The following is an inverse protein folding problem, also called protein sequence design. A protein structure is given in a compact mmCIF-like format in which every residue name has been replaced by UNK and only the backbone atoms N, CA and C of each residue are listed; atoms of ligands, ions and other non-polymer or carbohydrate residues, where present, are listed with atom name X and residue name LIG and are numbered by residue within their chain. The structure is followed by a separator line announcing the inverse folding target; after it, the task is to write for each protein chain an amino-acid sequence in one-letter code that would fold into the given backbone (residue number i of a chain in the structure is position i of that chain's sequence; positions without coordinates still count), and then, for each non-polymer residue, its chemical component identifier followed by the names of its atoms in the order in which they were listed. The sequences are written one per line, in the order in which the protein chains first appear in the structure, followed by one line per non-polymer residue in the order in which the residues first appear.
data_IF_518710283591
#
_entry.id   IF_518710283591
#
_cell.length_a   1.000
_cell.length_b   1.000
_cell.length_c   1.000
_cell.angle_alpha   90.00
_cell.angle_beta   90.00
_cell.angle_gamma   90.00
#
_symmetry.space_group_name_H-M   'P 1'
#
loop_
_entity.id
_entity.type
_entity.pdbx_description
1 polymer ?
#
# COMPACT_ATOMS: atom_id res chain seq x y z
N UNK A 1 37.80 -12.69 74.01
CA UNK A 1 37.82 -12.20 72.56
C UNK A 1 38.13 -12.72 71.57
N UNK A 2 38.59 -13.99 71.64
CA UNK A 2 39.04 -14.73 70.10
C UNK A 2 37.35 -15.55 69.41
N UNK A 3 36.36 -15.78 70.65
CA UNK A 3 35.49 -16.06 69.90
C UNK A 3 34.29 -14.99 69.73
N UNK A 4 34.16 -14.11 69.60
CA UNK A 4 33.59 -12.39 69.33
C UNK A 4 34.33 -12.42 67.53
N UNK A 5 35.89 -12.89 67.56
CA UNK A 5 36.02 -12.62 66.35
C UNK A 5 35.89 -13.34 65.71
N UNK A 6 35.58 -14.40 65.65
CA UNK A 6 35.41 -15.59 64.83
C UNK A 6 33.70 -15.38 64.20
N UNK A 7 33.00 -14.63 65.46
CA UNK A 7 31.44 -14.41 64.82
C UNK A 7 31.08 -13.38 64.07
N UNK A 8 32.62 -12.47 64.11
CA UNK A 8 32.34 -11.21 63.29
C UNK A 8 32.74 -11.51 62.20
N UNK A 9 33.68 -12.28 61.47
CA UNK A 9 34.41 -13.00 60.61
C UNK A 9 33.04 -13.79 59.86
N UNK A 10 32.43 -14.82 60.69
CA UNK A 10 31.31 -15.37 59.76
C UNK A 10 29.91 -14.67 59.08
N UNK A 11 30.04 -13.66 59.84
CA UNK A 11 29.02 -12.21 59.76
C UNK A 11 29.45 -11.87 58.56
N UNK A 12 30.60 -11.27 58.21
CA UNK A 12 31.03 -10.63 57.25
C UNK A 12 31.18 -11.63 56.06
N UNK A 13 31.52 -13.09 56.10
CA UNK A 13 31.54 -14.21 55.11
C UNK A 13 29.88 -14.20 54.37
N UNK A 14 28.92 -14.28 55.44
CA UNK A 14 27.33 -14.24 55.45
C UNK A 14 26.91 -13.15 54.90
N UNK A 15 27.10 -11.98 54.93
CA UNK A 15 26.96 -10.47 54.43
C UNK A 15 27.53 -10.51 52.87
N UNK A 16 28.70 -10.59 52.74
CA UNK A 16 28.97 -10.93 51.53
C UNK A 16 28.99 -11.71 50.37
N UNK A 17 28.23 -13.27 51.13
CA UNK A 17 27.42 -13.87 49.83
C UNK A 17 26.08 -13.40 49.60
N UNK A 18 25.63 -12.73 50.81
CA UNK A 18 24.37 -12.51 50.34
C UNK A 18 24.11 -11.05 49.53
N UNK A 19 25.16 -10.11 49.46
CA UNK A 19 25.75 -8.73 48.73
C UNK A 19 25.53 -9.99 47.10
N UNK A 20 26.60 -10.65 47.12
CA UNK A 20 26.65 -11.41 45.57
C UNK A 20 25.60 -11.99 45.05
N UNK A 21 24.93 -12.67 45.86
CA UNK A 21 23.68 -12.78 45.41
C UNK A 21 22.52 -11.68 44.91
N UNK A 22 22.58 -10.74 45.75
CA UNK A 22 21.62 -9.81 45.51
C UNK A 22 22.14 -9.37 44.05
N UNK A 23 23.71 -8.98 43.65
CA UNK A 23 24.08 -8.43 42.86
C UNK A 23 23.47 -9.22 41.44
N UNK A 24 23.62 -10.69 41.68
CA UNK A 24 23.41 -11.47 40.52
C UNK A 24 21.95 -11.65 40.56
N UNK A 25 21.18 -11.32 41.26
CA UNK A 25 20.09 -11.25 40.87
C UNK A 25 19.49 -9.72 40.48
N UNK A 26 20.23 -8.86 40.83
CA UNK A 26 20.00 -7.51 40.29
C UNK A 26 20.28 -7.53 38.89
N UNK A 27 21.48 -8.26 38.21
CA UNK A 27 22.25 -7.69 37.21
C UNK A 27 21.03 -9.06 35.83
N UNK A 28 20.44 -10.25 36.33
CA UNK A 28 19.40 -11.00 36.41
C UNK A 28 18.23 -10.53 35.96
N UNK A 29 17.63 -9.43 36.32
CA UNK A 29 16.11 -8.67 36.14
C UNK A 29 16.67 -7.45 35.31
N UNK A 30 17.91 -7.03 35.33
CA UNK A 30 17.94 -5.91 34.64
C UNK A 30 18.00 -6.51 32.68
N UNK A 31 18.71 -7.28 33.25
CA UNK A 31 18.57 -8.28 31.60
C UNK A 31 16.87 -8.70 31.28
N UNK A 32 16.30 -9.14 32.01
CA UNK A 32 14.90 -9.54 31.91
C UNK A 32 14.64 -8.12 31.58
N UNK A 33 14.53 -6.80 32.27
CA UNK A 33 13.53 -6.10 31.79
C UNK A 33 14.21 -5.31 30.85
N UNK A 34 15.40 -5.31 30.27
CA UNK A 34 15.57 -5.01 28.91
C UNK A 34 15.41 -5.53 28.19
N UNK A 35 15.23 -6.94 27.73
CA UNK A 35 14.94 -7.96 26.80
C UNK A 35 13.27 -7.69 26.66
N UNK A 36 12.53 -7.10 27.84
CA UNK A 36 11.28 -7.01 28.09
C UNK A 36 11.08 -5.58 27.29
N UNK A 37 11.66 -4.65 27.54
CA UNK A 37 11.21 -3.57 27.02
C UNK A 37 11.93 -3.31 25.56
N UNK A 38 12.88 -4.22 25.26
CA UNK A 38 12.75 -4.28 23.68
C UNK A 38 11.96 -4.76 22.68
N UNK A 39 11.36 -5.88 23.27
CA UNK A 39 10.40 -6.59 22.62
C UNK A 39 9.25 -5.96 22.96
N UNK A 40 8.75 -5.02 24.04
CA UNK A 40 7.92 -4.17 23.76
C UNK A 40 7.66 -3.29 22.73
N UNK A 41 8.76 -2.74 22.46
CA UNK A 41 8.64 -1.33 21.62
C UNK A 41 8.77 -2.31 20.34
N UNK A 42 9.20 -3.47 19.73
CA UNK A 42 8.93 -3.94 18.12
C UNK A 42 7.33 -4.35 18.41
N UNK A 43 7.20 -4.73 19.18
CA UNK A 43 5.44 -5.12 19.15
C UNK A 43 4.68 -4.01 19.73
N UNK A 44 4.93 -2.78 20.04
CA UNK A 44 4.54 -1.53 20.20
C UNK A 44 4.58 -0.84 18.63
N UNK A 45 5.36 -1.17 18.03
CA UNK A 45 5.62 -0.20 16.18
C UNK A 45 4.44 -1.36 15.29
N UNK A 46 4.92 -2.66 15.73
CA UNK A 46 3.97 -4.03 15.01
C UNK A 46 2.32 -3.46 14.98
N UNK A 47 2.22 -3.55 16.25
CA UNK A 47 0.56 -2.79 16.66
C UNK A 47 0.51 -1.62 16.02
N UNK A 48 1.28 -0.27 16.11
CA UNK A 48 0.98 1.18 15.04
C UNK A 48 0.63 0.41 13.91
N UNK A 49 1.59 -0.23 13.44
CA UNK A 49 1.31 -0.28 12.08
C UNK A 49 0.06 -1.03 11.70
N UNK A 50 -0.46 -1.88 12.72
CA UNK A 50 -1.61 -2.87 12.34
C UNK A 50 -2.75 -1.91 12.49
N UNK A 51 -2.67 -1.15 13.19
CA UNK A 51 -3.80 0.10 13.61
C UNK A 51 -4.16 1.01 12.50
N UNK A 52 -2.66 1.32 11.96
CA UNK A 52 -2.80 2.16 11.15
C UNK A 52 -3.46 1.19 9.75
N UNK A 53 -3.04 0.74 9.80
CA UNK A 53 -3.92 -0.68 8.28
C UNK A 53 -5.36 -0.74 8.54
N UNK A 54 -5.57 -0.58 9.60
CA UNK A 54 -7.03 -0.98 10.29
C UNK A 54 -7.70 0.31 9.87
N UNK A 55 -7.55 1.68 9.93
CA UNK A 55 -8.13 2.92 9.92
C UNK A 55 -8.23 2.66 7.88
N UNK A 56 -7.74 1.96 7.24
CA UNK A 56 -8.01 2.52 6.05
C UNK A 56 -8.80 0.97 5.54
N UNK A 57 -9.07 -0.14 6.28
CA UNK A 57 -10.10 -1.06 6.14
C UNK A 57 -11.55 -0.33 5.75
N UNK A 58 -12.28 0.39 6.43
CA UNK A 58 -13.44 1.23 6.68
C UNK A 58 -13.66 1.97 5.56
N UNK A 59 -12.95 3.09 5.14
CA UNK A 59 -13.00 3.92 3.74
C UNK A 59 -12.86 3.21 2.81
N UNK A 60 -12.00 1.92 2.73
CA UNK A 60 -12.06 1.10 1.25
C UNK A 60 -13.14 0.76 1.13
N UNK A 61 -14.14 -0.02 2.18
CA UNK A 61 -15.19 -0.68 2.17
C UNK A 61 -16.37 0.08 1.73
N UNK A 62 -16.43 1.14 2.34
CA UNK A 62 -17.75 2.32 2.18
C UNK A 62 -17.64 2.76 0.70
N UNK A 63 -16.10 2.92 -0.01
CA UNK A 63 -15.87 3.20 -1.16
C UNK A 63 -16.02 2.56 -2.54
N UNK A 64 -15.80 1.12 -1.99
CA UNK A 64 -16.15 -0.09 -2.95
C UNK A 64 -17.88 -0.32 -2.77
N UNK A 65 -18.43 -0.08 -1.98
CA UNK A 65 -20.37 -0.06 -1.87
C UNK A 65 -20.55 1.18 -2.69
N UNK A 66 -20.36 2.55 -2.61
CA UNK A 66 -20.45 3.91 -3.65
C UNK A 66 -20.69 3.42 -4.57
N UNK A 67 -19.68 2.26 -5.34
CA UNK A 67 -18.95 2.11 -6.75
C UNK A 67 -19.70 1.43 -7.39
N UNK A 68 -20.24 0.01 -6.51
CA UNK A 68 -20.92 -0.83 -6.92
C UNK A 68 -22.44 0.19 -6.94
N UNK A 69 -23.10 0.56 -6.00
CA UNK A 69 -24.27 1.31 -6.04
C UNK A 69 -24.32 2.17 -7.08
N UNK A 70 -22.91 3.09 -7.33
CA UNK A 70 -23.46 4.03 -8.64
C UNK A 70 -23.11 2.70 -10.39
N UNK A 71 -22.59 2.00 -10.22
CA UNK A 71 -23.04 0.78 -11.57
C UNK A 71 -24.62 0.37 -11.52
N UNK A 72 -24.76 -0.31 -10.15
CA UNK A 72 -26.01 -0.39 -10.20
C UNK A 72 -27.30 0.68 -10.65
N UNK A 73 -27.28 1.76 -10.22
CA UNK A 73 -28.13 2.73 -10.47
C UNK A 73 -27.59 3.15 -12.13
N UNK A 74 -26.86 3.19 -12.81
CA UNK A 74 -26.22 3.58 -13.78
C UNK A 74 -27.73 1.89 -14.78
N UNK A 75 -26.93 1.01 -14.18
CA UNK A 75 -27.86 -0.26 -15.32
C UNK A 75 -29.42 -0.15 -14.64
N UNK A 76 -29.92 0.31 -14.00
CA UNK A 76 -31.51 0.31 -13.87
C UNK A 76 -31.72 1.86 -14.60
N UNK A 77 -31.16 2.87 -15.10
CA UNK A 77 -31.01 4.27 -16.05
C UNK A 77 -30.91 3.33 -17.01
N UNK A 78 -30.29 2.69 -17.44
CA UNK A 78 -29.89 2.08 -18.78
C UNK A 78 -31.92 0.90 -19.12
N UNK A 79 -31.95 0.20 -18.03
CA UNK A 79 -32.98 -0.72 -18.28
C UNK A 79 -34.42 0.35 -18.25
N UNK A 80 -34.61 1.35 -17.66
CA UNK A 80 -35.86 2.02 -17.38
C UNK A 80 -35.42 3.51 -19.43
N UNK A 81 -34.30 3.21 -19.62
CA UNK A 81 -34.34 3.94 -20.62
C UNK A 81 -34.88 2.60 -22.04
N UNK A 82 -34.78 1.75 -22.15
CA UNK A 82 -34.42 1.00 -22.29
C UNK A 82 -36.36 0.06 -22.92
N UNK A 83 -37.18 0.34 -21.51
CA UNK A 83 -38.38 0.07 -21.22
C UNK A 83 -39.09 1.20 -21.87
N UNK A 84 -38.54 2.42 -21.84
CA UNK A 84 -39.69 3.83 -22.28
C UNK A 84 -39.59 3.40 -23.83
N UNK A 85 -38.39 2.98 -24.30
CA UNK A 85 -38.61 3.23 -25.84
C UNK A 85 -39.46 2.36 -25.89
N UNK A 86 -39.27 0.89 -25.84
CA UNK A 86 -40.25 -0.46 -25.73
C UNK A 86 -41.49 -0.20 -26.03
N UNK A 87 -42.04 1.02 -25.44
CA UNK A 87 -43.48 0.80 -24.58
C UNK A 87 -43.91 2.47 -25.60
N UNK A 88 -42.78 3.17 -26.22
CA UNK A 88 -43.64 3.83 -27.57
C UNK A 88 -44.20 2.91 -28.88
N UNK A 89 -45.89 3.70 -28.66
CA UNK A 89 -46.64 2.82 -29.44
C UNK A 89 -46.14 3.21 -31.23
N UNK A 90 -45.65 4.61 -31.22
CA UNK A 90 -45.09 4.88 -32.31
C UNK A 90 -43.54 4.82 -32.75
N UNK A 91 -43.14 4.82 -33.81
CA UNK A 91 -41.85 4.96 -33.93
C UNK A 91 -41.15 6.24 -33.92
N UNK A 92 -40.51 6.94 -32.86
CA UNK A 92 -40.21 7.74 -32.48
C UNK A 92 -38.90 8.53 -33.52
N UNK A 93 -39.91 9.47 -34.03
CA UNK A 93 -38.76 10.64 -34.62
C UNK A 93 -37.09 10.70 -33.95
N UNK A 94 -36.17 10.54 -34.95
CA UNK A 94 -34.70 10.95 -34.58
C UNK A 94 -34.84 11.99 -33.41
N UNK A 95 -35.51 13.57 -34.03
CA UNK A 95 -35.10 14.55 -32.80
C UNK A 95 -35.48 14.58 -31.00
N UNK A 96 -36.92 13.59 -31.38
CA UNK A 96 -37.65 13.06 -30.02
C UNK A 96 -36.99 12.13 -29.03
N UNK A 97 -36.06 10.88 -29.94
CA UNK A 97 -35.18 10.33 -29.05
C UNK A 97 -33.62 11.23 -28.86
N UNK A 98 -33.01 12.05 -29.72
CA UNK A 98 -31.86 12.50 -29.16
C UNK A 98 -32.31 13.28 -27.99
N UNK A 99 -33.41 14.23 -28.16
CA UNK A 99 -34.31 14.96 -26.73
C UNK A 99 -34.26 14.10 -25.41
N UNK A 100 -34.80 12.51 -25.56
CA UNK A 100 -34.89 12.14 -24.91
C UNK A 100 -33.39 11.58 -24.48
N UNK A 101 -32.23 11.42 -24.89
CA UNK A 101 -31.20 11.01 -24.27
C UNK A 101 -30.66 11.92 -24.17
N UNK A 102 -30.36 13.33 -24.45
CA UNK A 102 -29.77 14.52 -23.69
C UNK A 102 -30.62 14.73 -22.68
N UNK A 103 -31.84 14.73 -22.29
CA UNK A 103 -32.15 15.00 -20.82
C UNK A 103 -31.36 14.15 -19.91
N UNK A 104 -31.05 12.84 -20.02
CA UNK A 104 -30.64 11.98 -19.10
C UNK A 104 -28.59 11.65 -19.30
N UNK A 105 -28.29 12.56 -19.80
CA UNK A 105 -27.03 12.75 -20.27
C UNK A 105 -26.05 13.61 -19.14
N UNK A 106 -26.80 14.55 -18.46
CA UNK A 106 -26.02 14.69 -16.98
C UNK A 106 -26.06 13.85 -15.96
N UNK A 107 -27.24 13.41 -15.75
CA UNK A 107 -27.09 12.51 -14.95
C UNK A 107 -26.49 11.23 -14.60
N UNK A 108 -26.39 10.15 -16.36
CA UNK A 108 -25.71 9.57 -16.39
C UNK A 108 -23.72 10.11 -15.93
N UNK A 109 -23.48 11.11 -16.40
CA UNK A 109 -22.15 11.58 -16.45
C UNK A 109 -21.98 11.94 -14.48
N UNK A 110 -22.85 12.59 -14.36
CA UNK A 110 -22.74 12.47 -12.70
C UNK A 110 -22.30 11.21 -12.04
N UNK A 111 -22.97 10.12 -11.93
CA UNK A 111 -22.92 8.89 -11.65
C UNK A 111 -21.78 8.17 -12.61
N UNK A 112 -21.46 8.25 -13.60
CA UNK A 112 -20.01 7.90 -14.15
C UNK A 112 -18.87 8.63 -13.36
N UNK A 113 -19.17 9.80 -13.51
CA UNK A 113 -18.19 10.46 -12.66
C UNK A 113 -17.87 9.94 -10.94
N UNK A 114 -19.07 9.86 -10.32
CA UNK A 114 -19.36 9.34 -9.13
C UNK A 114 -18.21 7.96 -8.97
N UNK A 115 -18.71 6.44 -9.72
CA UNK A 115 -18.52 5.44 -10.00
C UNK A 115 -16.67 5.63 -10.03
N UNK A 116 -16.07 6.90 -10.89
CA UNK A 116 -14.44 6.45 -10.83
C UNK A 116 -13.85 7.19 -9.98
N UNK A 117 -14.56 8.50 -9.44
CA UNK A 117 -14.21 8.74 -8.17
C UNK A 117 -13.80 8.04 -6.69
N UNK A 118 -14.99 6.81 -6.88
CA UNK A 118 -15.25 5.97 -5.90
C UNK A 118 -14.47 5.04 -5.88
N UNK A 119 -14.11 4.49 -7.27
CA UNK A 119 -12.99 3.53 -7.92
C UNK A 119 -11.67 4.16 -7.19
N UNK A 120 -11.44 5.33 -7.26
CA UNK A 120 -10.07 5.49 -7.14
C UNK A 120 -9.76 5.55 -5.40
N UNK A 121 -10.82 6.25 -4.94
CA UNK A 121 -10.86 6.51 -3.18
C UNK A 121 -10.17 4.97 -2.70
N UNK A 122 -11.19 4.05 -3.10
CA UNK A 122 -10.83 2.37 -3.12
C UNK A 122 -9.88 1.36 -3.13
N UNK A 123 -8.80 2.65 -4.33
CA UNK A 123 -7.55 1.67 -4.43
C UNK A 123 -6.57 2.10 -3.52
N UNK A 124 -6.67 3.61 -3.77
CA UNK A 124 -6.47 4.63 -2.62
C UNK A 124 -5.88 3.67 -1.30
N UNK A 125 -7.00 3.54 -0.39
CA UNK A 125 -7.53 3.09 0.32
C UNK A 125 -6.49 1.59 0.52
N UNK A 126 -6.73 0.24 -0.37
CA UNK A 126 -6.14 -0.48 -0.56
C UNK A 126 -4.86 -0.40 -0.53
N UNK A 127 -4.41 -0.28 -1.35
CA UNK A 127 -2.77 0.37 -0.99
C UNK A 127 -2.06 0.69 0.26
N UNK A 128 -2.74 2.16 1.01
CA UNK A 128 -2.19 2.09 2.19
C UNK A 128 -2.26 0.72 2.99
N UNK A 129 -3.68 -0.09 2.89
CA UNK A 129 -3.65 -0.96 3.87
C UNK A 129 -2.56 -2.05 3.60
N UNK A 130 -2.27 -2.36 2.70
CA UNK A 130 -1.21 -3.55 2.06
C UNK A 130 -0.03 -3.05 2.23
N UNK A 131 0.34 -1.80 1.99
CA UNK A 131 1.70 -0.79 2.42
C UNK A 131 1.82 -0.75 3.99
N UNK A 132 1.07 -0.56 5.12
CA UNK A 132 1.28 -0.86 6.66
C UNK A 132 1.32 -2.38 6.86
N UNK A 133 0.18 -3.37 6.17
CA UNK A 133 0.32 -4.90 6.55
C UNK A 133 1.68 -4.74 6.44
N UNK A 134 2.40 -4.47 5.50
CA UNK A 134 3.53 -5.19 5.02
C UNK A 134 4.70 -4.56 6.03
N UNK A 135 4.48 -3.38 5.99
CA UNK A 135 5.54 -3.08 7.33
C UNK A 135 5.19 -3.31 8.92
N UNK A 136 3.93 -3.65 8.99
CA UNK A 136 3.70 -4.24 10.63
C UNK A 136 4.15 -5.94 10.19
N UNK A 137 3.92 -6.56 9.52
CA UNK A 137 4.41 -7.91 9.43
C UNK A 137 6.23 -7.89 9.02
N UNK A 138 7.10 -6.77 8.70
CA UNK A 138 8.08 -6.96 8.66
C UNK A 138 8.77 -6.49 10.56
N UNK A 139 7.89 -5.35 10.83
CA UNK A 139 8.19 -5.22 12.44
C UNK A 139 7.85 -6.31 13.23
N UNK A 140 7.03 -7.20 12.82
CA UNK A 140 6.69 -8.32 14.08
C UNK A 140 7.78 -9.95 13.41
N UNK A 141 8.23 -9.58 12.51
CA UNK A 141 9.37 -10.62 11.85
C UNK A 141 11.14 -10.50 12.60
N UNK A 142 11.04 -8.64 12.53
CA UNK A 142 12.05 -8.17 13.08
C UNK A 142 13.11 -9.03 14.14
N UNK A 143 11.90 -8.64 15.65
CA UNK A 143 12.31 -9.54 16.39
C UNK A 143 13.05 -11.18 16.52
N UNK A 144 12.14 -11.43 15.65
CA UNK A 144 12.70 -12.80 15.17
C UNK A 144 13.57 -13.34 14.49
N UNK A 145 14.12 -12.55 13.66
CA UNK A 145 15.17 -12.79 12.73
C UNK A 145 16.44 -12.20 13.85
N UNK A 146 16.27 -11.09 14.74
CA UNK A 146 17.58 -10.05 15.45
C UNK A 146 17.60 -11.53 16.70
N UNK A 147 16.98 -12.50 17.12
CA UNK A 147 17.36 -13.21 18.45
C UNK A 147 17.85 -14.30 17.46
N UNK A 148 17.74 -14.62 16.00
CA UNK A 148 18.58 -15.61 15.40
C UNK A 148 19.77 -15.42 15.40
N UNK A 149 19.79 -14.11 14.75
CA UNK A 149 21.11 -13.23 13.97
C UNK A 149 22.28 -13.23 15.26
N UNK A 150 21.55 -12.40 16.13
CA UNK A 150 22.48 -12.73 17.41
C UNK A 150 22.91 -13.95 17.85
N UNK A 151 22.18 -15.26 18.11
CA UNK A 151 22.47 -16.23 18.32
C UNK A 151 23.68 -16.69 17.65
N UNK A 152 23.89 -16.58 16.26
CA UNK A 152 24.35 -16.74 14.85
C UNK A 152 25.94 -15.90 15.21
N UNK A 153 25.35 -14.82 15.37
CA UNK A 153 26.97 -13.52 15.00
C UNK A 153 27.38 -13.00 16.34
N UNK A 154 28.23 -13.72 17.05
CA UNK A 154 28.69 -13.15 18.17
C UNK A 154 29.84 -11.82 17.94
N UNK A 155 29.63 -11.05 16.89
CA UNK A 155 30.75 -10.24 16.74
C UNK A 155 30.01 -9.33 16.17
N UNK A 156 30.55 -7.78 16.81
CA UNK A 156 30.37 -6.50 16.84
C UNK A 156 31.41 -5.89 15.72
N UNK A 157 30.82 -6.71 14.91
CA UNK A 157 31.21 -6.33 13.03
C UNK A 157 30.25 -5.63 12.33
N UNK A 158 30.71 -4.43 11.77
CA UNK A 158 29.43 -3.87 11.28
C UNK A 158 29.28 -4.61 9.72
N UNK A 159 29.94 -4.79 9.28
CA UNK A 159 29.78 -6.08 8.41
C UNK A 159 29.07 -6.84 8.43
N UNK A 160 28.23 -7.07 9.94
CA UNK A 160 27.71 -8.55 10.66
C UNK A 160 26.66 -8.55 9.69
N UNK A 161 25.63 -10.08 9.63
CA UNK A 161 24.69 -10.01 8.91
C UNK A 161 23.19 -9.37 9.78
N UNK A 162 23.61 -9.42 10.89
CA UNK A 162 22.68 -8.51 11.94
C UNK A 162 22.83 -7.31 11.80
N UNK A 163 23.39 -6.50 11.70
CA UNK A 163 23.84 -5.18 11.17
C UNK A 163 23.08 -5.06 9.86
N UNK A 164 23.55 -5.89 8.70
CA UNK A 164 22.68 -5.54 7.69
C UNK A 164 21.07 -5.70 7.89
N UNK A 165 21.10 -6.40 8.17
CA UNK A 165 19.50 -7.16 8.66
C UNK A 165 18.57 -5.77 9.77
N UNK A 166 19.45 -5.10 10.18
CA UNK A 166 19.00 -3.99 10.84
C UNK A 166 18.73 -2.96 9.76
N UNK A 167 19.70 -2.35 9.16
CA UNK A 167 19.71 -1.56 8.17
C UNK A 167 18.90 -1.29 7.17
N UNK A 168 19.14 -2.54 6.37
CA UNK A 168 17.87 -3.12 5.67
C UNK A 168 16.37 -3.01 5.97
N UNK A 169 15.73 -3.44 7.24
CA UNK A 169 14.65 -3.00 8.12
C UNK A 169 14.31 -1.51 7.93
N UNK A 170 15.34 -0.67 8.80
CA UNK A 170 15.13 0.46 8.94
C UNK A 170 14.51 1.06 7.74
N UNK A 171 15.52 0.92 6.62
CA UNK A 171 15.20 1.31 5.47
C UNK A 171 13.79 1.17 4.63
N UNK A 172 13.71 0.33 5.17
CA UNK A 172 12.21 -0.42 4.74
C UNK A 172 10.84 0.41 5.29
N UNK A 173 11.25 0.44 6.78
CA UNK A 173 10.03 1.15 7.59
C UNK A 173 9.78 2.44 7.27
N UNK A 174 11.23 3.00 7.41
CA UNK A 174 11.40 4.81 7.20
C UNK A 174 11.28 4.89 5.53
N UNK A 175 10.95 4.10 4.44
CA UNK A 175 10.38 4.60 3.19
C UNK A 175 8.91 5.16 3.43
N UNK A 176 8.36 5.83 2.81
CA UNK A 176 7.16 6.37 3.32
C UNK A 176 5.83 5.72 2.74
N UNK A 177 4.57 4.97 2.38
CA UNK A 177 3.64 4.79 2.36
C UNK A 177 3.64 5.22 0.92
N UNK A 178 3.10 4.52 0.47
CA UNK A 178 3.30 4.54 -1.53
C UNK A 178 3.88 4.65 -2.18
N UNK A 179 5.36 5.04 -1.85
CA UNK A 179 6.66 4.70 -3.12
C UNK A 179 6.52 3.70 -4.00
N UNK A 180 6.14 2.72 -3.13
CA UNK A 180 6.26 1.44 -4.04
C UNK A 180 5.88 1.43 -5.60
N UNK A 181 4.58 2.42 -5.62
CA UNK A 181 3.48 2.28 -6.62
C UNK A 181 3.93 3.74 -7.33
N UNK A 182 4.32 4.15 -6.72
CA UNK A 182 5.05 5.98 -7.43
C UNK A 182 5.48 5.48 -9.51
N UNK A 183 6.04 4.26 -9.30
CA UNK A 183 6.38 3.25 -10.92
C UNK A 183 5.29 3.28 -11.47
N UNK A 184 4.22 2.68 -11.17
CA UNK A 184 3.20 2.88 -11.85
C UNK A 184 2.06 3.60 -11.70
N UNK A 185 1.62 4.52 -12.74
CA UNK A 185 0.94 5.45 -12.45
C UNK A 185 -0.06 4.56 -12.93
N UNK A 186 -1.30 4.95 -11.58
CA UNK A 186 -2.60 4.73 -11.29
C UNK A 186 -2.85 5.35 -12.69
N UNK A 187 -3.46 4.27 -13.51
CA UNK A 187 -4.59 4.50 -14.83
C UNK A 187 -6.06 5.00 -14.34
N UNK A 188 -6.11 5.88 -13.81
CA UNK A 188 -6.89 6.01 -12.91
C UNK A 188 -8.62 6.60 -13.40
N UNK A 189 -8.48 7.43 -14.74
CA UNK A 189 -9.50 7.78 -15.40
C UNK A 189 -10.12 7.64 -17.00
N UNK A 190 -10.78 6.94 -17.25
CA UNK A 190 -11.27 7.15 -18.66
C UNK A 190 -10.57 7.89 -19.68
N UNK A 191 -10.69 8.96 -18.81
CA UNK A 191 -10.00 10.34 -19.39
C UNK A 191 -8.13 10.45 -19.79
N UNK A 192 -7.48 9.44 -18.88
CA UNK A 192 -6.26 8.75 -18.57
C UNK A 192 -5.86 8.09 -19.56
N UNK A 193 -6.63 7.26 -19.92
CA UNK A 193 -6.63 6.18 -20.87
C UNK A 193 -6.90 6.80 -22.28
N UNK A 194 -8.06 7.69 -22.47
CA UNK A 194 -8.02 8.38 -23.41
C UNK A 194 -6.96 9.33 -24.32
N UNK A 195 -6.87 9.69 -23.22
CA UNK A 195 -5.45 10.57 -23.65
C UNK A 195 -3.89 9.57 -23.86
N UNK A 196 -4.27 8.47 -23.33
CA UNK A 196 -3.03 7.48 -23.65
C UNK A 196 -3.29 6.94 -25.27
N UNK A 197 -4.82 6.73 -25.74
CA UNK A 197 -4.90 6.15 -26.91
C UNK A 197 -4.85 7.12 -27.76
N UNK A 198 -5.33 8.42 -27.81
CA UNK A 198 -5.20 9.74 -28.60
C UNK A 198 -3.59 9.94 -28.69
N UNK A 199 -2.53 9.66 -27.63
CA UNK A 199 -0.35 9.56 -28.15
C UNK A 199 -0.71 8.59 -28.85
N UNK A 200 -1.08 6.99 -28.47
CA UNK A 200 -0.73 6.12 -29.46
C UNK A 200 -0.95 6.12 -30.85
N UNK A 201 -1.97 6.30 -30.90
CA UNK A 201 -2.85 6.98 -32.50
C UNK A 201 -2.31 7.87 -32.68
N UNK A 202 -2.08 8.47 -32.50
CA UNK A 202 -1.19 10.22 -33.10
C UNK A 202 0.26 9.57 -33.08
N UNK A 203 1.52 8.80 -32.69
CA UNK A 203 2.26 8.18 -32.76
C UNK A 203 2.28 7.10 -33.68
N UNK A 204 1.63 6.59 -33.95
CA UNK A 204 1.25 5.54 -34.94
C UNK A 204 0.69 6.58 -36.59
N UNK A 205 -0.43 7.07 -36.35
CA UNK A 205 -0.20 7.85 -37.25
C UNK A 205 1.15 8.81 -38.00
N UNK A 206 1.85 9.10 -37.30
CA UNK A 206 3.16 9.58 -37.72
C UNK A 206 4.36 8.55 -37.84
N UNK A 207 4.28 7.37 -37.40
CA UNK A 207 4.73 6.24 -37.86
C UNK A 207 4.61 5.66 -39.52
N UNK A 208 2.96 5.58 -39.98
CA UNK A 208 2.88 5.59 -40.98
C UNK A 208 2.87 6.27 -41.63
N UNK A 209 2.92 7.68 -41.58
CA UNK A 209 2.99 8.45 -42.30
C UNK A 209 4.66 9.19 -43.08
N UNK A 210 5.69 8.41 -41.97
CA UNK A 210 6.76 8.34 -42.57
C UNK A 210 7.39 7.33 -43.53
N UNK A 211 6.58 5.98 -42.95
CA UNK A 211 7.03 4.72 -43.80
C UNK A 211 6.05 5.14 -45.19
N UNK A 212 5.17 6.11 -45.13
CA UNK A 212 4.40 6.25 -46.55
C UNK A 212 5.24 7.06 -47.46
N UNK A 213 5.81 8.36 -46.93
CA UNK A 213 6.80 8.72 -47.50
C UNK A 213 7.57 8.13 -48.67
N UNK A 214 8.38 7.23 -48.39
CA UNK A 214 9.38 6.84 -49.49
C UNK A 214 8.31 6.06 -50.45
N UNK A 215 7.91 5.36 -50.58
CA UNK A 215 6.67 4.65 -51.32
C UNK A 215 5.70 6.02 -52.49
N UNK A 216 5.69 7.00 -51.93
CA UNK A 216 4.66 8.15 -52.48
C UNK A 216 6.36 8.56 -53.15
N UNK A 217 7.38 8.42 -53.13
CA UNK A 217 8.83 9.41 -53.69
C UNK A 217 8.94 8.31 -54.81
N UNK A 218 8.94 6.85 -54.40
CA UNK A 218 9.20 5.92 -55.62
C UNK A 218 7.94 6.11 -56.23
N UNK A 219 6.93 6.36 -55.87
CA UNK A 219 5.99 6.49 -56.87
C UNK A 219 6.00 7.76 -58.05
N UNK A 220 6.24 8.61 -57.52
CA UNK A 220 6.16 9.88 -58.26
C UNK A 220 7.74 9.77 -58.99
N UNK A 221 8.07 8.87 -58.48
CA UNK A 221 9.66 8.66 -59.62
C UNK A 221 9.72 7.99 -61.19
N UNK A 222 8.57 6.91 -60.65
CA UNK A 222 8.58 6.09 -61.41
C UNK A 222 6.98 6.22 -62.61
N UNK A 223 6.60 7.68 -62.28
CA UNK A 223 5.45 8.22 -62.95
C UNK A 223 6.17 9.37 -63.75
N UNK A 224 7.60 9.87 -63.81
CA UNK A 224 8.20 10.71 -64.60
C UNK A 224 8.45 9.80 -66.10
N UNK A 225 7.81 10.70 -67.03
CA UNK A 225 8.15 9.77 -68.25
C UNK A 225 9.39 9.91 -68.76
#
# INVERSE_FOLDING_TARGET
MADKASTVEENIAQYENRLRELDSQSTDRLEKIENLLRGATTAGLAHAFDDHRKTFLKPQGMWQKVFITSILLLAVLAVNGLWTVYHIDKAPEWNELIRMWLSRLPLVAALVWLAIYASREAALAKRLEEDYGYKSAIATCFEGFRKEMTNIDQGTNPDSALAKLCADTLTTIATPPGRIYDKHPLIVTPIDEMKRFTKIAADTTKSLSELSKPLVEAAAKAAKP
#
